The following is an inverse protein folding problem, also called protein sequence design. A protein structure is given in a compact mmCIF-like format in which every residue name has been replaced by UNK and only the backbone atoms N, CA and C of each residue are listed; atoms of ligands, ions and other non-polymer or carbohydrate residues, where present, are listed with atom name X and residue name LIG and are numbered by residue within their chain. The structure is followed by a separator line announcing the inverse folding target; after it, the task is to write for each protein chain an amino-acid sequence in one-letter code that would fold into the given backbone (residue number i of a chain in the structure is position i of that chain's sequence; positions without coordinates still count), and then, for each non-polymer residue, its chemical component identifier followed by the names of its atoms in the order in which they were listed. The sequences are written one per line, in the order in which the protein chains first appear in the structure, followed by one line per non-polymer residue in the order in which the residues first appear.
data_IF_484884794008
#
_entry.id   IF_484884794008
#
_cell.length_a   1.000
_cell.length_b   1.000
_cell.length_c   1.000
_cell.angle_alpha   90.00
_cell.angle_beta   90.00
_cell.angle_gamma   90.00
#
_symmetry.space_group_name_H-M   'P 1'
#
loop_
_entity.id
_entity.type
_entity.pdbx_description
1 polymer ?
#
# COMPACT_ATOMS: atom_id res chain seq x y z
N UNK A 1 21.16 -0.79 35.74
CA UNK A 1 20.41 -0.55 34.76
C UNK A 1 20.75 -0.18 33.41
N UNK A 2 20.57 -1.39 32.78
CA UNK A 2 20.40 -1.37 31.72
C UNK A 2 20.37 -2.64 31.19
N UNK A 3 19.63 -3.52 31.49
CA UNK A 3 19.43 -5.10 31.11
C UNK A 3 17.68 -5.43 30.63
N UNK A 4 16.99 -4.62 31.02
CA UNK A 4 15.32 -4.79 30.78
C UNK A 4 15.26 -3.83 29.18
N UNK A 5 16.22 -3.38 28.17
CA UNK A 5 16.06 -3.37 26.94
C UNK A 5 15.65 -3.83 25.88
N UNK A 6 16.25 -5.16 26.19
CA UNK A 6 16.70 -6.46 24.94
C UNK A 6 15.47 -6.95 24.58
N UNK A 7 14.50 -7.57 26.10
CA UNK A 7 13.61 -8.62 25.76
C UNK A 7 12.61 -8.25 25.69
N UNK A 8 12.04 -6.52 25.80
CA UNK A 8 11.15 -6.01 25.28
C UNK A 8 10.65 -6.17 23.73
N UNK A 9 11.88 -5.95 22.94
CA UNK A 9 11.40 -5.92 21.41
C UNK A 9 11.53 -7.41 20.77
N UNK A 10 11.77 -8.24 21.93
CA UNK A 10 11.98 -9.94 20.82
C UNK A 10 9.90 -10.05 21.04
N UNK A 11 9.24 -9.62 22.01
CA UNK A 11 7.68 -9.66 22.50
C UNK A 11 6.88 -8.88 21.03
N UNK A 12 7.97 -7.64 20.76
CA UNK A 12 6.95 -7.12 19.44
C UNK A 12 7.50 -7.41 18.45
N UNK A 13 6.36 -8.60 18.08
CA UNK A 13 6.21 -9.23 16.61
C UNK A 13 5.18 -7.95 16.26
N UNK A 14 4.94 -7.20 15.32
CA UNK A 14 3.63 -6.88 15.09
C UNK A 14 3.13 -7.28 13.86
N UNK A 15 2.12 -7.68 14.21
CA UNK A 15 0.84 -8.56 13.57
C UNK A 15 0.73 -7.56 12.02
N UNK A 16 0.44 -8.47 10.94
CA UNK A 16 0.09 -7.30 9.90
C UNK A 16 -0.74 -8.10 9.61
N UNK A 17 -2.22 -7.19 8.78
CA UNK A 17 -3.20 -7.61 8.13
C UNK A 17 -2.80 -7.03 6.56
N UNK A 18 -2.91 -8.08 5.59
CA UNK A 18 -2.50 -7.78 4.31
C UNK A 18 -3.60 -7.94 3.41
N UNK A 19 -3.56 -7.13 2.32
CA UNK A 19 -4.75 -6.46 1.63
C UNK A 19 -4.15 -6.79 0.57
N UNK A 20 -4.66 -7.75 -0.04
CA UNK A 20 -4.70 -8.33 -1.55
C UNK A 20 -5.47 -7.20 -2.80
N UNK A 21 -5.15 -7.14 -4.10
CA UNK A 21 -5.98 -5.93 -4.80
C UNK A 21 -7.44 -5.91 -4.67
N UNK A 22 -7.89 -4.99 -4.69
CA UNK A 22 -9.80 -4.31 -4.38
C UNK A 22 -10.02 -3.72 -2.89
N UNK A 23 -8.63 -3.97 -2.15
CA UNK A 23 -9.32 -2.88 -0.70
C UNK A 23 -8.88 -1.43 -1.29
N UNK A 24 -9.83 -0.53 -1.43
CA UNK A 24 -9.30 0.87 -1.75
C UNK A 24 -9.62 1.31 0.04
N UNK A 25 -8.82 2.75 0.17
CA UNK A 25 -8.22 3.05 1.51
C UNK A 25 -8.84 4.85 1.54
N UNK A 26 -9.74 5.30 2.64
CA UNK A 26 -10.21 6.43 2.78
C UNK A 26 -9.39 7.16 2.93
N UNK A 27 -8.60 7.91 2.19
CA UNK A 27 -7.60 9.18 2.61
C UNK A 27 -7.76 10.03 3.79
N UNK A 28 -7.10 11.06 4.12
CA UNK A 28 -7.41 12.54 4.97
C UNK A 28 -8.28 13.48 3.83
N UNK A 29 -8.10 13.79 2.87
CA UNK A 29 -8.21 14.53 1.84
C UNK A 29 -10.36 13.48 1.21
N UNK A 30 -10.41 12.79 1.72
CA UNK A 30 -11.25 12.26 0.98
C UNK A 30 -11.36 11.84 0.21
N UNK A 31 -10.32 11.10 -0.62
CA UNK A 31 -10.00 10.62 -1.45
C UNK A 31 -9.70 8.68 -1.47
N UNK A 32 -9.87 8.02 -2.35
CA UNK A 32 -9.90 6.54 -2.38
C UNK A 32 -9.18 6.12 -3.10
N UNK A 33 -8.03 5.59 -2.41
CA UNK A 33 -6.73 4.61 -3.41
C UNK A 33 -6.74 3.42 -3.04
N UNK A 34 -7.13 2.33 -3.92
CA UNK A 34 -6.64 0.98 -3.95
C UNK A 34 -5.65 0.16 -4.09
N UNK A 35 -4.40 0.22 -3.51
CA UNK A 35 -3.29 -0.69 -4.31
C UNK A 35 -3.46 -2.16 -4.87
N UNK A 36 -2.37 -1.86 -5.36
CA UNK A 36 -2.39 -3.93 -5.61
C UNK A 36 -1.76 -4.41 -4.63
N UNK A 37 -1.54 -4.20 -3.59
CA UNK A 37 -1.23 -4.95 -2.34
C UNK A 37 -0.85 -3.71 -1.14
N UNK A 38 -1.35 -3.88 0.21
CA UNK A 38 -1.08 -3.28 0.82
C UNK A 38 -0.93 -4.02 2.42
N UNK A 39 -0.18 -3.31 3.55
CA UNK A 39 -0.02 -4.04 4.78
C UNK A 39 -1.12 -2.19 5.79
N UNK A 40 -1.41 -3.26 6.73
CA UNK A 40 -1.50 -2.48 8.13
C UNK A 40 -0.94 -2.88 9.35
N UNK A 41 -0.47 -2.45 10.60
CA UNK A 41 -0.54 -2.79 11.37
C UNK A 41 -2.01 -3.55 11.91
N UNK A 42 -1.90 -4.62 12.80
CA UNK A 42 -3.07 -5.08 13.12
C UNK A 42 -3.84 -4.37 14.33
N UNK A 43 -3.02 -3.76 15.28
CA UNK A 43 -3.50 -2.82 16.07
C UNK A 43 -3.89 -1.89 15.46
N UNK A 44 -3.42 -0.72 14.46
CA UNK A 44 -4.32 0.27 13.61
C UNK A 44 -5.53 -0.26 13.14
N UNK A 45 -5.33 -1.57 12.62
CA UNK A 45 -6.64 -2.13 11.88
C UNK A 45 -8.31 -2.38 12.89
N UNK A 46 -7.81 -2.63 14.18
CA UNK A 46 -8.35 -2.93 15.54
C UNK A 46 -8.79 -2.00 15.92
N UNK A 47 -8.60 -0.69 15.96
CA UNK A 47 -8.58 0.68 16.46
C UNK A 47 -10.03 0.68 15.63
N UNK A 48 -10.70 0.15 14.09
CA UNK A 48 -11.50 0.82 13.48
C UNK A 48 -12.90 0.16 13.67
N UNK A 49 -14.11 0.73 13.87
CA UNK A 49 -15.14 0.09 14.01
C UNK A 49 -15.52 -0.60 12.91
N UNK A 50 -16.39 -1.96 13.62
CA UNK A 50 -16.77 -2.66 12.46
C UNK A 50 -17.47 -2.07 10.99
N UNK A 51 -18.33 -1.36 11.18
CA UNK A 51 -18.19 -0.17 9.91
C UNK A 51 -17.60 0.71 9.16
N UNK A 52 -16.24 0.84 9.90
CA UNK A 52 -15.21 1.50 9.04
C UNK A 52 -14.62 0.31 7.94
N UNK A 53 -14.26 -0.63 8.73
CA UNK A 53 -13.67 -2.17 8.01
C UNK A 53 -14.75 -2.52 6.95
N UNK A 54 -16.04 -2.70 7.33
CA UNK A 54 -16.95 -2.68 6.02
C UNK A 54 -16.69 -1.90 4.68
N UNK A 55 -16.41 -0.75 4.57
CA UNK A 55 -16.24 0.86 4.00
C UNK A 55 -14.93 0.26 3.55
N UNK A 56 -15.19 1.83 2.93
CA UNK A 56 -13.04 1.86 2.30
C UNK A 56 -12.66 2.41 3.89
N UNK A 57 -11.63 1.50 4.53
CA UNK A 57 -11.25 1.65 5.57
C UNK A 57 -10.84 3.52 6.04
N UNK A 58 -10.42 4.19 6.81
CA UNK A 58 -10.14 5.71 6.85
C UNK A 58 -9.22 5.57 7.54
N UNK A 59 -8.06 4.88 7.10
CA UNK A 59 -6.46 4.85 7.07
C UNK A 59 -5.85 4.71 5.98
N UNK A 60 -4.64 5.22 6.50
CA UNK A 60 -3.67 4.91 5.48
C UNK A 60 -2.85 3.60 5.86
N UNK A 61 -2.93 2.73 4.63
CA UNK A 61 -1.55 1.65 4.94
C UNK A 61 -0.07 1.84 4.99
N UNK A 62 0.30 1.18 6.22
CA UNK A 62 2.00 0.96 6.66
C UNK A 62 2.67 0.75 5.30
N UNK A 63 2.92 0.41 4.47
CA UNK A 63 2.92 -0.24 3.18
C UNK A 63 1.87 -0.24 2.04
N UNK A 64 2.03 0.20 0.86
CA UNK A 64 1.70 0.14 -0.47
C UNK A 64 2.42 -0.60 -1.38
N UNK A 65 1.88 -1.04 -1.89
CA UNK A 65 2.59 -2.14 -3.43
C UNK A 65 1.68 -1.70 -4.30
N UNK A 66 2.35 -1.04 -5.92
CA UNK A 66 1.79 -1.30 -6.74
C UNK A 66 2.94 -1.83 -8.10
N UNK A 67 2.04 -2.40 -8.79
CA UNK A 67 2.50 -3.40 -9.93
C UNK A 67 2.32 -2.46 -11.46
N UNK A 68 3.38 -1.88 -11.87
CA UNK A 68 3.49 -0.92 -13.17
C UNK A 68 3.86 -2.18 -14.22
N UNK A 69 2.37 -2.21 -15.12
CA UNK A 69 2.84 -2.58 -16.56
C UNK A 69 3.82 -2.56 -17.42
N UNK A 70 4.90 -3.03 -17.55
CA UNK A 70 5.88 -2.40 -18.57
C UNK A 70 5.67 -3.19 -19.81
N UNK A 71 4.56 -2.87 -20.87
CA UNK A 71 4.72 -3.28 -22.33
C UNK A 71 5.39 -2.33 -23.16
N UNK A 72 7.03 -2.38 -22.70
CA UNK A 72 7.62 -1.38 -23.53
C UNK A 72 7.12 -0.11 -22.59
N UNK A 73 8.29 0.90 -22.36
CA UNK A 73 7.62 1.66 -21.41
C UNK A 73 7.69 3.33 -22.67
N UNK A 74 6.75 2.82 -23.34
CA UNK A 74 6.53 3.78 -24.63
C UNK A 74 6.07 4.98 -23.91
N UNK A 75 6.05 6.38 -23.90
CA UNK A 75 5.89 7.55 -23.52
C UNK A 75 4.24 7.57 -23.77
N UNK A 76 3.48 6.83 -24.28
CA UNK A 76 2.20 6.95 -24.89
C UNK A 76 1.28 5.74 -23.91
N UNK A 77 1.94 5.23 -22.85
CA UNK A 77 1.26 4.12 -22.28
C UNK A 77 0.76 5.23 -21.24
N UNK A 78 -0.29 5.67 -21.23
CA UNK A 78 -1.85 6.36 -20.66
C UNK A 78 -2.76 5.22 -20.27
N UNK A 79 -2.15 4.17 -19.69
CA UNK A 79 -3.25 3.16 -19.20
C UNK A 79 -2.70 3.34 -17.91
N UNK A 80 -4.06 2.90 -17.02
CA UNK A 80 -4.14 3.07 -15.60
C UNK A 80 -3.19 2.19 -14.84
N UNK A 81 -1.98 1.58 -15.94
CA UNK A 81 -1.20 0.89 -15.07
C UNK A 81 0.41 1.77 -15.58
N UNK A 82 0.40 2.62 -16.74
CA UNK A 82 1.43 3.13 -17.09
C UNK A 82 1.93 4.00 -16.13
N UNK A 83 3.46 3.94 -16.39
CA UNK A 83 4.34 4.32 -15.35
C UNK A 83 4.43 6.07 -15.08
N UNK A 84 3.67 6.85 -15.58
CA UNK A 84 3.21 8.22 -15.48
C UNK A 84 1.95 8.23 -14.86
N UNK A 85 1.20 7.08 -15.28
CA UNK A 85 0.13 6.83 -13.96
C UNK A 85 0.26 6.51 -12.76
N UNK A 86 1.60 5.58 -12.73
CA UNK A 86 1.90 4.97 -11.46
C UNK A 86 2.48 6.22 -10.71
N UNK A 87 3.59 7.12 -11.28
CA UNK A 87 3.82 8.04 -10.29
C UNK A 87 3.31 8.99 -9.92
N UNK A 88 2.12 9.51 -10.55
CA UNK A 88 1.11 10.18 -9.96
C UNK A 88 0.48 9.58 -8.46
N UNK A 89 0.25 8.16 -9.23
CA UNK A 89 -0.44 8.10 -7.70
C UNK A 89 0.15 7.53 -6.65
N UNK A 90 1.96 7.32 -6.67
CA UNK A 90 3.10 7.38 -5.64
C UNK A 90 2.86 9.03 -4.99
N UNK A 91 3.11 10.00 -5.81
CA UNK A 91 2.67 11.28 -5.59
C UNK A 91 1.91 11.72 -4.20
N UNK A 92 0.47 10.85 -4.86
CA UNK A 92 -0.78 11.30 -3.91
C UNK A 92 -0.41 10.45 -2.53
N UNK A 93 0.21 9.50 -2.86
CA UNK A 93 0.68 8.41 -1.58
C UNK A 93 1.66 9.35 -0.45
N UNK A 94 2.70 10.22 -1.35
CA UNK A 94 3.27 10.66 -0.95
C UNK A 94 3.44 11.84 -0.49
N UNK A 95 2.03 13.00 -0.75
CA UNK A 95 1.58 14.36 -0.11
C UNK A 95 0.81 14.04 0.90
N UNK A 96 0.07 12.81 0.61
CA UNK A 96 -1.01 12.76 1.56
C UNK A 96 -0.54 11.84 3.07
N UNK A 97 0.41 11.42 2.83
CA UNK A 97 0.74 10.35 3.59
C UNK A 97 2.23 10.34 3.79
N UNK A 98 3.35 10.07 4.63
CA UNK A 98 4.71 9.41 4.81
C UNK A 98 4.52 7.76 5.01
N UNK A 99 4.02 6.95 4.49
CA UNK A 99 4.19 5.33 4.48
C UNK A 99 5.71 5.31 4.12
N UNK A 100 6.19 3.81 4.32
CA UNK A 100 6.91 3.57 3.64
C UNK A 100 6.25 3.12 2.20
N UNK A 101 6.71 3.18 1.64
CA UNK A 101 6.14 3.12 -0.25
C UNK A 101 7.18 2.17 -0.80
N UNK A 102 6.76 1.23 -1.10
CA UNK A 102 7.41 -0.12 -2.48
C UNK A 102 7.17 -0.12 -3.24
N UNK A 103 7.39 0.41 -4.65
CA UNK A 103 6.68 -0.21 -5.43
C UNK A 103 7.66 -1.16 -6.29
N UNK A 104 6.84 -2.36 -7.17
CA UNK A 104 7.24 -3.59 -8.13
C UNK A 104 6.94 -3.16 -9.46
N UNK A 105 7.78 -3.05 -10.52
CA UNK A 105 7.73 -3.17 -11.48
C UNK A 105 7.94 -4.25 -12.46
N UNK A 106 6.74 -4.64 -12.88
CA UNK A 106 6.79 -6.68 -13.44
C UNK A 106 6.97 -6.10 -14.90
N UNK A 107 8.19 -6.83 -15.48
CA UNK A 107 8.81 -6.84 -16.78
C UNK A 107 7.81 -8.24 -17.29
N UNK A 108 6.01 -7.91 -17.49
CA UNK A 108 5.93 -8.96 -18.04
C UNK A 108 5.96 -8.92 -19.80
N UNK A 109 7.11 -9.92 -20.54
CA UNK A 109 7.05 -10.45 -21.43
C UNK A 109 6.06 -10.80 -22.02
N UNK A 110 5.69 -11.37 -23.31
CA UNK A 110 4.46 -12.14 -23.68
C UNK A 110 4.54 -13.40 -22.89
N UNK A 111 3.12 -13.89 -21.91
CA UNK A 111 3.08 -15.23 -21.63
C UNK A 111 2.83 -16.14 -22.89
N UNK A 112 3.88 -16.75 -23.69
CA UNK A 112 3.78 -18.01 -24.39
C UNK A 112 3.06 -19.02 -23.80
N UNK A 113 1.50 -19.36 -23.72
CA UNK A 113 1.06 -20.09 -23.31
C UNK A 113 1.75 -21.84 -24.15
#
# INVERSE_FOLDING_TARGET
MLIQLGLALQSIKPTLRIFASCTGFLLPDGSVLCPDAAHVLEDRWQALTPEQRRSFPPLCPDLVIELASVREASPSDSGPRGVTALLHKMERYQVQWRPQVGFAALPFGPIRI
#
